data_IF_604446969210
#
_entry.id   IF_604446969210
#
_cell.length_a   1.000
_cell.length_b   1.000
_cell.length_c   1.000
_cell.angle_alpha   90.00
_cell.angle_beta   90.00
_cell.angle_gamma   90.00
#
_symmetry.space_group_name_H-M   'P 1'
#
loop_
_entity.id
_entity.type
_entity.pdbx_description
1 polymer ?
#
# COMPACT_ATOMS: atom_id res chain seq x y z
N UNK A 1 -38.53 27.36 -30.39
CA UNK A 1 -38.58 26.63 -29.77
C UNK A 1 -36.60 26.24 -29.50
N UNK A 2 -36.16 26.72 -27.96
CA UNK A 2 -35.19 26.95 -27.80
C UNK A 2 -34.76 25.51 -27.25
N UNK A 3 -33.81 24.92 -28.15
CA UNK A 3 -32.94 23.25 -27.50
C UNK A 3 -32.55 23.40 -25.97
N UNK A 4 -33.15 22.02 -25.29
CA UNK A 4 -32.85 21.80 -23.73
C UNK A 4 -31.50 21.59 -24.16
N UNK A 5 -30.41 22.86 -23.49
CA UNK A 5 -28.86 22.81 -23.04
C UNK A 5 -28.79 21.27 -22.49
N UNK A 6 -27.99 20.50 -22.91
CA UNK A 6 -27.88 19.26 -22.34
C UNK A 6 -27.17 20.11 -20.90
N UNK A 7 -27.49 19.67 -19.69
CA UNK A 7 -26.48 20.02 -19.16
C UNK A 7 -24.98 19.42 -18.76
N UNK A 8 -24.00 20.84 -18.81
CA UNK A 8 -22.65 20.07 -18.30
C UNK A 8 -22.78 20.14 -17.14
N UNK A 9 -23.00 19.16 -17.01
CA UNK A 9 -22.43 18.00 -15.56
C UNK A 9 -20.97 17.49 -15.98
N UNK A 10 -20.19 18.67 -15.69
CA UNK A 10 -18.96 18.35 -15.44
C UNK A 10 -18.84 17.90 -13.91
N UNK A 11 -18.94 16.87 -13.82
CA UNK A 11 -19.13 15.62 -12.46
C UNK A 11 -19.43 16.11 -10.95
N UNK A 12 -20.60 15.90 -10.34
CA UNK A 12 -21.09 15.80 -9.00
C UNK A 12 -19.86 16.24 -7.95
N UNK A 13 -19.80 17.71 -7.96
CA UNK A 13 -19.27 18.11 -6.88
C UNK A 13 -18.22 18.76 -6.93
N UNK A 14 -17.75 19.90 -7.14
CA UNK A 14 -16.56 21.12 -7.00
C UNK A 14 -16.51 21.09 -5.45
N UNK A 15 -17.27 20.15 -4.27
CA UNK A 15 -16.35 20.10 -3.04
C UNK A 15 -16.45 18.41 -2.31
N UNK A 16 -15.69 18.13 -3.45
CA UNK A 16 -14.91 16.28 -2.26
C UNK A 16 -13.62 16.73 -2.62
N UNK A 17 -12.94 17.61 -2.01
CA UNK A 17 -11.62 18.04 -1.95
C UNK A 17 -10.60 16.75 -1.71
N UNK A 18 -11.22 15.81 -0.84
CA UNK A 18 -10.74 14.35 -0.92
C UNK A 18 -10.41 13.19 -2.40
N UNK A 19 -9.65 13.66 -3.26
CA UNK A 19 -9.32 13.12 -4.66
C UNK A 19 -9.45 11.12 -4.14
N UNK A 20 -10.53 10.86 -5.07
CA UNK A 20 -11.17 9.81 -5.61
C UNK A 20 -9.34 9.03 -5.42
N UNK A 21 -9.30 8.12 -4.65
CA UNK A 21 -8.71 7.27 -4.12
C UNK A 21 -8.42 7.54 -1.99
N UNK A 22 -8.16 8.87 -2.19
CA UNK A 22 -8.23 8.72 -0.83
C UNK A 22 -9.03 8.63 0.31
N UNK A 23 -10.65 8.43 -0.04
CA UNK A 23 -11.60 7.96 0.57
C UNK A 23 -12.10 6.67 -0.04
N UNK A 24 -11.24 5.94 -0.84
CA UNK A 24 -11.68 4.63 -1.12
C UNK A 24 -11.12 3.75 0.15
N UNK A 25 -11.66 3.52 0.88
CA UNK A 25 -11.72 2.19 2.07
C UNK A 25 -11.37 1.05 2.13
N UNK A 26 -11.71 0.58 0.47
CA UNK A 26 -12.09 -0.71 -0.17
C UNK A 26 -10.48 -0.97 -0.44
N UNK A 27 -9.65 0.51 -1.08
CA UNK A 27 -8.01 -0.13 -1.52
C UNK A 27 -7.31 0.43 -0.99
N UNK A 28 -7.50 1.00 0.14
CA UNK A 28 -6.60 2.02 1.04
C UNK A 28 -4.98 0.71 1.68
N UNK A 29 -4.48 1.44 1.06
CA UNK A 29 -2.72 0.28 1.51
C UNK A 29 -2.52 0.34 3.09
N UNK A 30 -1.66 -0.45 3.90
CA UNK A 30 -1.71 -1.00 5.33
C UNK A 30 -0.89 0.63 5.66
N UNK A 31 -1.61 0.81 7.07
CA UNK A 31 -0.91 1.88 8.12
C UNK A 31 0.41 1.64 8.29
N UNK A 32 1.45 2.43 8.87
CA UNK A 32 2.48 2.29 9.43
C UNK A 32 2.39 1.46 10.57
N UNK A 33 1.69 1.65 11.21
CA UNK A 33 1.46 0.50 12.62
C UNK A 33 1.04 -0.97 12.52
N UNK A 34 0.12 -0.94 11.60
CA UNK A 34 0.06 -2.59 10.75
C UNK A 34 1.30 -3.10 10.19
N UNK A 35 1.85 -2.13 9.56
CA UNK A 35 3.53 -2.75 8.99
C UNK A 35 4.36 -3.21 9.83
N UNK A 36 4.03 -2.00 11.01
CA UNK A 36 5.19 -2.37 12.20
C UNK A 36 4.71 -3.95 12.96
N UNK A 37 3.39 -3.80 13.50
CA UNK A 37 3.09 -5.26 13.85
C UNK A 37 3.49 -6.25 13.01
N UNK A 38 3.25 -6.27 11.76
CA UNK A 38 3.46 -7.50 10.94
C UNK A 38 5.02 -7.98 10.83
N UNK A 39 5.81 -7.21 10.97
CA UNK A 39 7.55 -7.10 10.86
C UNK A 39 7.87 -7.34 11.89
N UNK A 40 7.49 -6.66 13.54
CA UNK A 40 7.95 -7.41 13.79
C UNK A 40 7.38 -8.85 14.49
N UNK A 41 6.24 -8.65 14.27
CA UNK A 41 5.87 -10.46 14.64
C UNK A 41 6.29 -11.58 13.84
N UNK A 42 7.08 -11.11 12.45
CA UNK A 42 7.41 -12.06 11.82
C UNK A 42 8.83 -12.17 12.46
N UNK A 43 9.66 -11.31 13.00
CA UNK A 43 11.03 -11.45 13.37
C UNK A 43 10.80 -12.66 14.71
N UNK A 44 9.42 -12.80 15.43
CA UNK A 44 9.01 -13.56 16.04
C UNK A 44 8.77 -15.11 15.76
N UNK A 45 8.46 -15.26 14.52
CA UNK A 45 7.98 -16.54 14.25
C UNK A 45 8.77 -16.92 12.89
N UNK A 46 9.72 -16.57 12.81
CA UNK A 46 10.86 -16.94 11.92
C UNK A 46 11.53 -18.61 12.52
N UNK A 47 10.89 -19.37 13.73
CA UNK A 47 11.54 -20.38 14.73
C UNK A 47 10.16 -21.58 14.02
N UNK A 48 9.09 -21.02 13.18
CA UNK A 48 8.42 -22.34 13.03
C UNK A 48 8.39 -22.48 11.44
N UNK A 49 8.94 -23.41 10.77
CA UNK A 49 8.43 -24.43 10.11
C UNK A 49 8.33 -23.24 7.91
N UNK A 50 9.29 -23.66 7.60
CA UNK A 50 9.22 -23.04 5.66
C UNK A 50 8.20 -24.75 5.38
N UNK A 51 7.01 -24.18 5.28
CA UNK A 51 5.95 -24.83 4.87
C UNK A 51 6.34 -24.21 3.40
N UNK A 52 6.82 -25.37 2.20
CA UNK A 52 6.80 -25.61 1.38
C UNK A 52 5.29 -25.26 0.55
N UNK A 53 5.25 -23.95 0.06
CA UNK A 53 4.50 -23.58 -1.48
C UNK A 53 5.11 -23.48 -2.47
N UNK A 54 4.48 -23.66 -3.49
CA UNK A 54 5.07 -23.92 -4.52
C UNK A 54 5.55 -22.50 -5.91
N UNK A 55 5.21 -21.18 -5.22
CA UNK A 55 5.50 -20.25 -5.95
C UNK A 55 5.97 -19.18 -5.35
N UNK A 56 7.45 -18.90 -5.20
CA UNK A 56 8.20 -17.86 -3.82
C UNK A 56 7.46 -16.40 -5.17
N UNK A 57 6.30 -15.83 -4.66
CA UNK A 57 5.26 -14.92 -5.22
C UNK A 57 6.27 -13.74 -4.73
N UNK A 58 6.77 -12.78 -5.57
CA UNK A 58 7.74 -11.45 -5.31
C UNK A 58 7.09 -10.62 -4.23
N UNK A 59 7.25 -10.71 -3.09
CA UNK A 59 6.27 -9.60 -2.09
C UNK A 59 6.96 -9.09 -1.45
N UNK A 60 6.74 -7.42 -1.28
CA UNK A 60 7.08 -6.73 -0.25
C UNK A 60 6.28 -6.74 1.17
N UNK A 61 6.77 -6.71 2.29
CA UNK A 61 5.89 -6.97 3.71
C UNK A 61 6.03 -5.21 3.80
N UNK A 62 6.96 -4.51 3.38
CA UNK A 62 6.74 -3.05 3.91
C UNK A 62 6.00 -1.94 3.30
N UNK A 63 5.77 -2.52 2.13
CA UNK A 63 4.73 -1.74 1.01
C UNK A 63 3.52 -2.23 0.59
N UNK A 64 3.36 -3.65 0.82
CA UNK A 64 2.11 -4.77 0.82
C UNK A 64 1.76 -4.81 -0.86
N UNK A 65 2.96 -5.07 -1.39
CA UNK A 65 2.88 -5.20 -2.70
C UNK A 65 3.26 -6.53 -3.19
N UNK A 66 2.97 -7.17 -4.34
CA UNK A 66 3.29 -8.46 -4.87
C UNK A 66 3.87 -7.60 -6.34
N UNK A 67 4.97 -8.83 -6.52
CA UNK A 67 5.45 -8.23 -8.06
C UNK A 67 5.56 -9.49 -8.82
N UNK A 68 5.71 -9.56 -10.27
CA UNK A 68 5.60 -10.34 -10.82
C UNK A 68 6.75 -11.35 -11.23
N UNK A 69 7.94 -10.77 -10.91
CA UNK A 69 9.39 -11.49 -10.65
C UNK A 69 10.43 -10.78 -9.82
N UNK A 70 11.30 -11.52 -9.18
CA UNK A 70 12.24 -11.08 -7.97
C UNK A 70 13.02 -9.75 -8.34
N UNK A 71 13.06 -9.70 -10.03
CA UNK A 71 14.25 -8.61 -10.26
C UNK A 71 13.45 -7.22 -10.52
N UNK A 72 11.84 -7.40 -10.50
CA UNK A 72 11.26 -5.85 -9.95
C UNK A 72 11.50 -5.95 -9.15
N UNK A 73 10.86 -6.86 -8.15
CA UNK A 73 11.06 -6.52 -6.39
C UNK A 73 12.24 -6.22 -5.77
N UNK A 74 13.62 -6.42 -6.40
CA UNK A 74 14.54 -6.20 -6.27
C UNK A 74 15.17 -4.23 -6.80
N UNK A 75 14.37 -4.16 -7.79
CA UNK A 75 14.18 -3.23 -8.57
C UNK A 75 13.56 -1.88 -7.20
N UNK A 76 12.36 -2.12 -7.34
CA UNK A 76 11.39 -1.91 -6.17
C UNK A 76 11.86 -1.30 -4.76
N UNK A 77 12.59 -2.61 -4.13
CA UNK A 77 13.95 -2.19 -2.97
C UNK A 77 14.65 -0.91 -2.80
N UNK A 78 15.49 -0.94 -4.14
CA UNK A 78 16.38 -0.24 -4.28
C UNK A 78 15.50 1.54 -4.71
N UNK A 79 13.99 2.06 -4.96
CA UNK A 79 13.44 2.76 -5.09
C UNK A 79 13.62 3.60 -4.33
N UNK A 80 12.98 5.14 -4.57
CA UNK A 80 13.00 6.35 -3.30
C UNK A 80 11.81 5.90 -2.30
N UNK A 81 10.80 5.77 -3.25
CA UNK A 81 9.27 5.40 -2.13
C UNK A 81 9.56 4.25 -1.12
N UNK A 82 10.13 3.00 -1.47
CA UNK A 82 10.39 2.04 -0.57
C UNK A 82 11.46 2.73 0.49
N UNK A 83 12.47 2.97 0.02
CA UNK A 83 13.47 3.76 1.07
C UNK A 83 12.79 4.78 2.34
N UNK A 84 11.82 5.23 2.02
CA UNK A 84 11.19 6.46 2.41
C UNK A 84 9.88 5.36 3.45
N UNK A 85 9.60 4.88 3.34
CA UNK A 85 8.22 3.91 3.83
C UNK A 85 9.56 2.86 4.93
N UNK A 86 10.03 2.32 4.66
CA UNK A 86 10.87 1.80 5.61
C UNK A 86 11.46 2.95 6.02
N UNK A 87 12.11 3.93 6.31
CA UNK A 87 12.39 4.87 7.50
C UNK A 87 11.40 5.62 7.93
N UNK A 88 10.01 5.44 7.34
CA UNK A 88 8.93 6.04 8.26
C UNK A 88 8.53 5.00 9.11
N UNK A 89 8.40 3.72 9.43
CA UNK A 89 8.02 2.50 10.14
C UNK A 89 9.27 2.49 10.85
N UNK A 90 10.81 2.61 10.83
CA UNK A 90 11.44 2.52 11.92
C UNK A 90 11.87 3.65 12.47
N UNK A 91 10.97 4.74 12.16
CA UNK A 91 10.63 6.44 13.46
C UNK A 91 9.29 5.82 14.13
N UNK A 92 8.27 4.82 13.78
CA UNK A 92 7.20 4.35 14.45
C UNK A 92 7.56 3.85 15.42
N UNK A 93 7.62 4.94 16.54
CA UNK A 93 7.73 4.19 18.20
C UNK A 93 5.89 4.05 18.99
N UNK A 94 5.90 2.74 18.99
CA UNK A 94 4.52 2.89 19.71
C UNK A 94 4.55 3.48 20.86
N UNK A 95 3.49 4.08 21.26
CA UNK A 95 3.48 4.87 22.52
C UNK A 95 2.81 3.53 23.81
N UNK A 96 3.84 3.38 24.37
CA UNK A 96 3.39 2.02 25.79
C UNK A 96 1.84 2.68 26.63
#
# INVERSE_FOLDING_TARGET
MRARRRARHKGIGKKRNLKRGTRDLKNRTKDIDQIYEAVMKDEMELDVEASDNESKQAYCKYCDRYFTDDATLQSHKRGKDHKKRVKDVAKYQPMD
#
